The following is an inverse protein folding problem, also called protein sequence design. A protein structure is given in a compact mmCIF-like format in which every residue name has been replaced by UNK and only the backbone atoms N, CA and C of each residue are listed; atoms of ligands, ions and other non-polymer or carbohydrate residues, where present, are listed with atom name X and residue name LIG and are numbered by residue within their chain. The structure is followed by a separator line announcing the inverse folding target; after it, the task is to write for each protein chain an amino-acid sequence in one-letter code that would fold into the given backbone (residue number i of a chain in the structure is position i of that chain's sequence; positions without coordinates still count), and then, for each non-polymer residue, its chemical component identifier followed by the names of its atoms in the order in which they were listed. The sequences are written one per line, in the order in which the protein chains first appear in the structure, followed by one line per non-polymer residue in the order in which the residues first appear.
data_IF_685361828434
#
_entry.id   IF_685361828434
#
_cell.length_a   1.000
_cell.length_b   1.000
_cell.length_c   1.000
_cell.angle_alpha   90.00
_cell.angle_beta   90.00
_cell.angle_gamma   90.00
#
_symmetry.space_group_name_H-M   'P 1'
#
loop_
_entity.id
_entity.type
_entity.pdbx_description
1 polymer ?
#
# COMPACT_ATOMS: atom_id res chain seq x y z
N UNK A 1 21.21 -3.17 -9.24
CA UNK A 1 21.30 -3.56 -8.31
C UNK A 1 19.99 -3.28 -7.48
N UNK A 2 19.34 -3.25 -6.47
CA UNK A 2 17.53 -3.79 -6.62
C UNK A 2 17.07 -2.21 -5.50
N UNK A 3 16.40 -1.81 -6.20
CA UNK A 3 16.00 -0.26 -5.50
C UNK A 3 14.59 -0.01 -5.43
N UNK A 4 14.25 0.18 -3.67
CA UNK A 4 13.54 0.11 -2.91
C UNK A 4 12.93 1.36 -3.18
N UNK A 5 11.74 2.08 -3.28
CA UNK A 5 11.59 3.84 -2.91
C UNK A 5 10.19 3.47 -2.31
N UNK A 6 9.60 4.68 -1.29
CA UNK A 6 8.31 5.13 -1.35
C UNK A 6 8.02 6.59 -1.10
N UNK A 7 7.08 7.13 -1.08
CA UNK A 7 6.47 8.29 -1.47
C UNK A 7 6.20 8.55 0.05
N UNK A 8 6.57 10.30 1.01
CA UNK A 8 5.91 10.75 1.93
C UNK A 8 5.61 11.94 2.06
N UNK A 9 4.38 12.69 2.01
CA UNK A 9 4.17 14.02 2.18
C UNK A 9 3.46 14.50 2.98
N UNK A 10 2.77 15.77 3.72
CA UNK A 10 2.45 15.99 4.35
C UNK A 10 2.57 15.27 5.98
N UNK A 11 1.67 15.32 7.12
CA UNK A 11 1.46 14.62 8.69
C UNK A 11 1.35 13.49 8.58
N UNK A 12 0.28 12.76 8.13
CA UNK A 12 -0.29 11.91 7.61
C UNK A 12 0.70 10.37 8.28
N UNK A 13 1.33 10.21 8.02
CA UNK A 13 2.24 9.11 8.24
C UNK A 13 3.97 9.25 9.17
N UNK A 14 3.90 9.56 10.10
CA UNK A 14 5.16 10.09 10.61
C UNK A 14 6.62 9.05 10.51
N UNK A 15 7.38 9.43 10.46
CA UNK A 15 8.79 8.66 9.87
C UNK A 15 8.96 7.36 10.88
N UNK A 16 8.66 7.20 11.86
CA UNK A 16 8.15 5.44 12.13
C UNK A 16 7.51 4.53 11.11
N UNK A 17 6.86 5.19 10.43
CA UNK A 17 6.30 4.32 9.53
C UNK A 17 7.55 4.08 8.36
N UNK A 18 8.51 5.02 7.88
CA UNK A 18 9.43 4.94 6.90
C UNK A 18 10.45 3.66 7.44
N UNK A 19 10.85 4.13 8.14
CA UNK A 19 11.89 3.32 9.34
C UNK A 19 11.53 2.08 9.48
N UNK A 20 9.82 1.78 9.69
CA UNK A 20 9.63 0.28 10.12
C UNK A 20 9.52 -0.11 8.74
N UNK A 21 9.17 0.48 7.61
CA UNK A 21 9.10 -0.02 5.87
C UNK A 21 10.50 -0.34 5.70
N UNK A 22 11.72 0.29 6.03
CA UNK A 22 12.76 -0.17 5.48
C UNK A 22 13.36 -1.30 6.51
N UNK A 23 13.37 -0.85 8.05
CA UNK A 23 13.52 -2.27 8.95
C UNK A 23 13.00 -3.30 7.84
N UNK A 24 11.70 -3.75 7.61
CA UNK A 24 11.18 -4.75 6.99
C UNK A 24 11.64 -4.93 5.83
N UNK A 25 11.62 -4.16 5.20
CA UNK A 25 12.64 -4.19 3.74
C UNK A 25 14.06 -4.88 3.83
N UNK A 26 14.78 -4.74 4.92
CA UNK A 26 16.20 -4.51 5.14
C UNK A 26 16.25 -6.21 5.57
N UNK A 27 15.48 -7.04 6.40
CA UNK A 27 15.08 -8.28 6.79
C UNK A 27 14.59 -9.22 5.91
N UNK A 28 14.01 -8.86 4.53
CA UNK A 28 13.73 -9.95 3.63
C UNK A 28 14.12 -9.26 2.14
N UNK A 29 15.05 -8.88 2.08
CA UNK A 29 15.78 -8.52 0.89
C UNK A 29 17.27 -9.07 0.66
N UNK A 30 17.78 -10.10 -0.55
CA UNK A 30 19.03 -9.22 -0.71
C UNK A 30 19.83 -8.56 -1.01
N UNK A 31 21.02 -8.13 -0.05
CA UNK A 31 22.02 -7.33 -0.23
C UNK A 31 22.78 -7.62 -1.38
N UNK A 32 22.90 -6.46 -2.18
CA UNK A 32 23.16 -5.04 -1.97
C UNK A 32 21.59 -4.41 -2.86
N UNK A 33 21.19 -3.80 -1.62
CA UNK A 33 19.90 -2.79 -2.54
C UNK A 33 19.87 -0.94 -2.19
N UNK A 34 19.37 -0.44 -2.32
CA UNK A 34 18.75 1.05 -2.04
C UNK A 34 17.79 0.81 -1.69
N UNK A 35 17.13 1.85 -0.62
CA UNK A 35 15.81 2.10 0.01
C UNK A 35 15.39 3.97 -0.19
N UNK A 36 14.98 4.22 -1.03
CA UNK A 36 14.78 5.70 -1.55
C UNK A 36 13.11 5.85 -0.70
N UNK A 37 13.49 7.16 0.14
CA UNK A 37 12.34 7.94 0.58
C UNK A 37 12.19 9.50 -0.27
N UNK A 38 11.14 9.09 -0.86
CA UNK A 38 10.80 11.21 -1.53
C UNK A 38 10.19 11.91 -0.95
N UNK A 39 10.47 12.46 -0.03
CA UNK A 39 9.83 13.24 1.16
C UNK A 39 10.24 14.40 1.23
N UNK A 40 9.10 15.62 1.51
CA UNK A 40 9.14 16.87 2.16
C UNK A 40 9.88 16.87 3.18
N UNK A 41 10.02 16.90 4.57
CA UNK A 41 11.06 16.17 5.54
C UNK A 41 11.19 15.26 5.66
N UNK A 42 12.78 15.62 6.00
CA UNK A 42 13.38 13.99 6.07
C UNK A 42 13.75 13.76 7.60
N UNK A 43 13.45 14.86 8.77
CA UNK A 43 13.52 14.36 10.29
C UNK A 43 12.87 13.54 10.91
N UNK A 44 13.82 12.69 11.85
CA UNK A 44 13.69 11.44 12.08
C UNK A 44 13.60 10.38 11.41
N UNK A 45 14.02 10.58 9.88
CA UNK A 45 14.41 9.15 9.23
C UNK A 45 15.42 8.71 9.57
N UNK A 46 15.46 7.23 9.36
CA UNK A 46 17.37 6.26 9.78
C UNK A 46 18.08 6.66 8.50
N UNK A 47 18.85 6.96 9.22
CA UNK A 47 20.16 7.82 8.18
C UNK A 47 20.65 6.11 7.13
N UNK A 48 19.97 5.12 7.18
CA UNK A 48 19.91 3.72 5.79
C UNK A 48 19.14 3.97 4.66
N UNK A 49 18.14 5.10 5.29
CA UNK A 49 16.97 5.72 4.11
C UNK A 49 17.60 7.01 3.50
N UNK A 50 17.90 6.73 1.95
CA UNK A 50 18.17 7.78 1.46
C UNK A 50 17.09 8.52 0.84
N UNK A 51 17.30 9.63 1.77
CA UNK A 51 16.16 10.67 1.46
C UNK A 51 16.28 11.38 0.44
N UNK A 52 15.37 11.86 -0.65
CA UNK A 52 15.10 12.53 -1.73
C UNK A 52 13.88 13.31 -1.36
N UNK A 53 14.12 15.06 -2.38
CA UNK A 53 12.92 15.87 -1.86
C UNK A 53 11.66 15.19 -2.79
N UNK A 54 10.52 15.31 -2.57
CA UNK A 54 9.34 14.60 -3.49
C UNK A 54 9.37 15.34 -5.02
N UNK A 55 9.40 14.18 -6.20
CA UNK A 55 9.94 14.89 -7.47
C UNK A 55 8.58 15.79 -7.44
N UNK A 56 9.45 16.92 -8.37
CA UNK A 56 9.00 18.38 -9.12
C UNK A 56 7.73 17.65 -9.71
N UNK A 57 6.53 18.62 -10.07
CA UNK A 57 5.37 18.35 -10.40
C UNK A 57 5.43 20.12 -11.15
N UNK A 58 4.81 20.30 -12.07
CA UNK A 58 4.55 21.87 -13.09
C UNK A 58 2.82 21.59 -12.84
N UNK A 59 2.25 20.70 -12.38
CA UNK A 59 0.49 20.94 -12.30
C UNK A 59 -0.28 21.01 -10.83
N UNK A 60 -1.18 21.26 -10.64
CA UNK A 60 -1.41 20.64 -9.22
C UNK A 60 -2.19 19.76 -9.08
N UNK A 61 -1.70 19.06 -7.47
CA UNK A 61 -2.74 17.74 -7.71
C UNK A 61 -4.17 18.22 -7.21
N UNK A 62 -5.21 17.48 -7.59
CA UNK A 62 -6.67 17.77 -7.23
C UNK A 62 -6.84 17.37 -6.32
N UNK A 63 -7.43 18.35 -5.27
CA UNK A 63 -8.65 17.77 -4.38
C UNK A 63 -9.56 17.29 -4.46
N UNK A 64 -9.62 15.45 -4.64
CA UNK A 64 -10.67 14.95 -5.01
C UNK A 64 -10.79 13.56 -3.25
N UNK A 65 -12.45 13.39 -3.49
CA UNK A 65 -12.71 12.51 -2.10
C UNK A 65 -12.37 11.14 -2.08
N UNK A 66 -11.26 10.72 -3.13
CA UNK A 66 -10.65 8.94 -3.03
C UNK A 66 -9.45 9.02 -4.40
N UNK A 67 -9.00 8.18 -4.30
CA UNK A 67 -7.85 7.86 -5.05
C UNK A 67 -6.28 8.74 -4.58
N UNK A 68 -5.11 8.49 -4.55
CA UNK A 68 -3.95 9.27 -3.86
C UNK A 68 -3.20 9.83 -4.86
N UNK A 69 -4.12 10.49 -5.60
CA UNK A 69 -3.09 11.04 -6.88
C UNK A 69 -1.66 12.04 -6.31
N UNK A 70 -1.27 12.28 -5.22
CA UNK A 70 0.11 12.25 -4.83
C UNK A 70 0.93 11.56 -5.51
N UNK A 71 0.83 10.34 -5.57
CA UNK A 71 1.82 9.51 -6.14
C UNK A 71 1.98 9.82 -8.01
N UNK A 72 1.46 10.51 -8.23
CA UNK A 72 1.78 11.02 -9.75
C UNK A 72 3.12 11.61 -10.12
N UNK A 73 3.77 12.05 -8.75
CA UNK A 73 4.70 12.09 -9.07
C UNK A 73 5.99 11.54 -9.60
N UNK A 74 5.66 9.77 -8.80
CA UNK A 74 6.75 8.91 -9.76
C UNK A 74 6.69 8.67 -10.52
N UNK A 75 5.61 9.12 -11.93
CA UNK A 75 5.44 9.13 -13.00
C UNK A 75 6.86 9.56 -14.17
N UNK A 76 6.96 10.75 -13.33
CA UNK A 76 8.20 11.45 -14.21
C UNK A 76 9.68 10.42 -15.14
N UNK A 77 10.24 11.52 -15.79
CA UNK A 77 10.59 11.02 -16.75
C UNK A 77 12.35 10.64 -16.03
N UNK A 78 12.76 11.23 -14.68
CA UNK A 78 13.17 11.31 -13.49
C UNK A 78 12.64 10.91 -12.41
N UNK A 79 13.73 9.94 -11.12
CA UNK A 79 13.28 9.93 -9.63
C UNK A 79 14.91 10.31 -8.99
N UNK A 80 14.86 11.57 -9.14
CA UNK A 80 17.04 11.34 -8.68
C UNK A 80 17.37 11.20 -9.57
N UNK A 81 18.45 10.22 -9.41
CA UNK A 81 19.55 9.92 -9.81
C UNK A 81 18.95 7.81 -10.29
N UNK A 82 18.05 7.71 -9.96
CA UNK A 82 17.40 6.07 -10.25
C UNK A 82 17.43 6.26 -11.54
N UNK A 83 17.22 4.61 -11.84
CA UNK A 83 17.50 4.10 -13.74
C UNK A 83 17.25 2.60 -13.53
N UNK A 84 16.65 2.22 -14.54
CA UNK A 84 15.85 0.97 -14.77
C UNK A 84 15.15 0.88 -13.68
N UNK A 85 14.57 -0.53 -13.60
CA UNK A 85 13.35 -0.74 -12.55
C UNK A 85 13.68 -1.06 -11.06
N UNK A 86 12.36 -0.46 -10.41
CA UNK A 86 12.11 0.54 -9.42
C UNK A 86 10.98 -0.32 -8.32
N UNK A 87 11.45 -0.70 -7.42
CA UNK A 87 10.26 -1.59 -6.57
C UNK A 87 9.00 -0.22 -5.53
N UNK A 88 7.97 0.09 -6.02
CA UNK A 88 7.31 1.18 -4.78
C UNK A 88 6.68 0.26 -4.08
N UNK A 89 6.76 1.00 -2.97
CA UNK A 89 5.82 0.30 -1.54
C UNK A 89 5.32 1.52 -0.57
N UNK A 90 3.97 1.32 -0.83
CA UNK A 90 3.24 2.39 0.58
C UNK A 90 3.65 2.13 1.73
N UNK A 91 3.61 3.19 2.57
CA UNK A 91 4.04 3.33 4.25
C UNK A 91 3.10 2.42 4.82
N UNK A 92 2.08 2.12 4.74
CA UNK A 92 1.21 1.12 5.55
C UNK A 92 0.76 -0.06 4.82
N UNK A 93 1.88 -0.99 4.71
CA UNK A 93 2.21 -2.43 4.59
C UNK A 93 3.13 -3.21 5.46
N UNK A 94 2.63 -4.70 5.41
CA UNK A 94 4.06 -5.65 5.81
C UNK A 94 4.69 -6.16 4.62
N UNK A 95 5.91 -6.71 5.25
CA UNK A 95 7.00 -7.45 3.96
C UNK A 95 6.78 -8.72 5.59
N UNK A 96 6.61 -9.73 4.91
CA UNK A 96 6.57 -11.01 5.60
C UNK A 96 7.00 -12.03 5.21
N UNK A 97 8.14 -11.57 3.54
CA UNK A 97 8.90 -12.64 2.96
C UNK A 97 9.74 -12.22 2.10
N UNK A 98 10.41 -12.76 1.20
CA UNK A 98 11.30 -12.20 0.66
C UNK A 98 10.99 -11.73 -0.61
N UNK A 99 11.56 -10.15 -0.72
CA UNK A 99 10.89 -9.37 -2.12
C UNK A 99 11.83 -9.63 -3.23
N UNK A 100 12.89 -10.55 -3.18
CA UNK A 100 13.80 -10.81 -4.59
C UNK A 100 13.09 -10.91 -5.64
N UNK A 101 12.04 -11.65 -5.24
CA UNK A 101 11.30 -12.17 -6.93
C UNK A 101 10.27 -11.08 -7.71
N UNK A 102 9.62 -9.93 -6.50
CA UNK A 102 9.58 -8.59 -7.37
C UNK A 102 10.55 -8.39 -8.03
N UNK A 103 11.62 -8.30 -7.81
CA UNK A 103 12.66 -8.05 -9.14
C UNK A 103 12.98 -8.63 -9.81
N UNK A 104 13.10 -10.07 -10.03
CA UNK A 104 13.17 -11.30 -10.75
C UNK A 104 11.93 -11.65 -11.78
N UNK A 105 10.76 -11.27 -11.48
CA UNK A 105 9.11 -11.49 -11.91
C UNK A 105 8.95 -9.99 -13.23
N UNK A 106 8.92 -10.88 -14.40
CA UNK A 106 8.97 -10.40 -15.54
C UNK A 106 9.90 -9.51 -16.44
N UNK A 107 9.99 -8.83 -17.36
CA UNK A 107 11.03 -8.15 -17.99
C UNK A 107 11.39 -6.73 -16.95
N UNK A 108 12.38 -6.38 -17.09
CA UNK A 108 13.09 -5.43 -16.63
C UNK A 108 12.16 -3.73 -16.86
N UNK A 109 11.49 -4.17 -18.14
CA UNK A 109 10.97 -3.08 -18.88
C UNK A 109 9.16 -2.86 -18.91
N UNK A 110 9.43 -3.68 -18.07
CA UNK A 110 7.65 -4.06 -17.33
C UNK A 110 6.81 -2.91 -16.46
N UNK A 111 5.88 -2.42 -16.53
CA UNK A 111 5.14 -2.64 -15.03
C UNK A 111 4.00 -3.58 -14.99
N UNK A 112 4.00 -3.81 -13.31
CA UNK A 112 4.04 -4.67 -12.98
C UNK A 112 2.96 -4.01 -11.32
N UNK A 113 1.77 -4.48 -11.63
CA UNK A 113 0.92 -4.02 -10.16
C UNK A 113 0.85 -5.31 -9.37
N UNK A 114 0.28 -5.14 -8.11
CA UNK A 114 -0.15 -6.07 -7.16
C UNK A 114 -1.56 -5.93 -7.73
N UNK A 115 -2.21 -7.28 -7.45
CA UNK A 115 -3.56 -7.74 -8.04
C UNK A 115 -4.63 -6.92 -6.78
N UNK A 116 -5.69 -6.30 -7.52
CA UNK A 116 -6.79 -5.63 -6.79
C UNK A 116 -7.65 -6.89 -6.63
N UNK A 117 -8.01 -7.25 -5.40
CA UNK A 117 -8.71 -8.03 -5.05
C UNK A 117 -10.20 -7.90 -4.87
N UNK A 118 -10.86 -6.45 -5.43
CA UNK A 118 -11.48 -6.10 -5.17
C UNK A 118 -12.97 -6.60 -6.38
N UNK A 119 -12.69 -6.86 -7.47
CA UNK A 119 -13.43 -6.81 -8.61
C UNK A 119 -12.54 -8.13 -9.07
N UNK A 120 -12.48 -9.64 -8.99
CA UNK A 120 -11.92 -10.73 -9.74
C UNK A 120 -12.25 -10.52 -11.23
N UNK A 121 -13.62 -9.87 -11.87
CA UNK A 121 -13.44 -9.92 -13.12
C UNK A 121 -12.51 -8.47 -13.61
N UNK A 122 -12.91 -8.09 -12.73
CA UNK A 122 -11.41 -6.62 -13.98
C UNK A 122 -10.44 -7.15 -13.78
N UNK A 123 -9.49 -7.00 -13.95
CA UNK A 123 -8.16 -6.98 -14.38
C UNK A 123 -7.27 -5.78 -13.71
N UNK A 124 -7.58 -5.42 -12.48
CA UNK A 124 -7.29 -4.21 -12.03
C UNK A 124 -6.02 -4.34 -11.18
N UNK A 125 -5.18 -3.47 -11.27
CA UNK A 125 -3.73 -3.43 -10.24
C UNK A 125 -4.13 -2.61 -9.59
N UNK A 126 -3.65 -2.56 -8.03
CA UNK A 126 -3.71 -1.66 -7.24
C UNK A 126 -1.56 -1.13 -7.17
N UNK A 127 -1.64 0.06 -6.50
CA UNK A 127 -0.67 0.68 -6.33
C UNK A 127 0.20 0.73 -4.98
N UNK A 128 -0.03 -0.13 -4.57
CA UNK A 128 0.09 -0.08 -2.91
C UNK A 128 1.81 -0.95 -3.14
N UNK A 129 1.77 -1.76 -4.59
CA UNK A 129 3.00 -2.50 -4.69
C UNK A 129 2.95 -2.43 -5.47
N UNK A 130 4.52 -1.41 -6.82
CA UNK A 130 4.45 -2.08 -7.75
C UNK A 130 5.70 -2.04 -8.36
N UNK A 131 5.98 -2.29 -9.39
CA UNK A 131 7.26 -2.24 -10.20
C UNK A 131 7.48 -1.69 -11.65
N UNK A 132 7.82 -0.91 -11.87
CA UNK A 132 8.10 -0.06 -13.18
C UNK A 132 9.62 0.24 -13.37
N UNK A 133 9.93 0.20 -14.72
CA UNK A 133 11.31 1.45 -14.62
C UNK A 133 11.36 3.00 -14.77
N UNK A 134 12.18 3.45 -14.06
CA UNK A 134 11.76 5.07 -13.87
C UNK A 134 12.13 5.37 -15.51
N UNK A 135 10.76 6.51 -15.64
CA UNK A 135 10.44 7.11 -16.95
C UNK A 135 9.82 6.41 -17.32
N UNK A 136 8.97 5.56 -17.66
CA UNK A 136 8.42 4.92 -18.35
C UNK A 136 6.62 4.51 -17.98
N UNK A 137 6.82 5.67 -16.65
CA UNK A 137 5.48 6.23 -16.82
C UNK A 137 5.09 7.48 -17.10
N UNK A 138 6.12 8.29 -17.57
CA UNK A 138 6.45 9.48 -17.93
C UNK A 138 4.56 10.02 -18.95
N UNK A 139 4.11 9.28 -20.11
CA UNK A 139 3.18 9.45 -20.56
C UNK A 139 1.56 9.58 -19.89
N UNK A 140 1.63 8.98 -18.47
CA UNK A 140 0.52 9.17 -17.89
C UNK A 140 0.62 10.72 -17.29
N UNK A 141 1.49 10.97 -16.26
CA UNK A 141 1.93 12.20 -16.26
C UNK A 141 1.59 13.14 -17.02
N UNK A 142 2.05 12.85 -17.96
CA UNK A 142 1.25 14.02 -19.37
C UNK A 142 0.03 14.37 -19.28
N UNK A 143 -0.76 13.01 -19.54
CA UNK A 143 -2.38 12.80 -19.53
C UNK A 143 -2.79 13.33 -18.28
N UNK A 144 -2.11 12.94 -17.50
CA UNK A 144 -2.32 13.72 -15.47
C UNK A 144 -2.47 15.28 -16.07
N UNK A 145 -1.64 15.76 -16.04
CA UNK A 145 -1.20 17.16 -15.91
C UNK A 145 -1.82 18.04 -17.30
N UNK A 146 -2.46 17.09 -18.53
CA UNK A 146 -3.56 17.89 -19.12
C UNK A 146 -4.64 18.58 -18.67
N UNK A 147 -5.42 17.14 -17.62
CA UNK A 147 -6.49 17.63 -17.18
C UNK A 147 -6.41 17.10 -15.82
N UNK A 148 -6.21 17.28 -14.02
CA UNK A 148 -5.53 16.12 -13.50
C UNK A 148 -6.90 16.08 -12.65
N UNK A 149 -7.83 17.11 -12.68
CA UNK A 149 -9.37 16.90 -12.17
C UNK A 149 -10.30 15.91 -12.88
N UNK A 150 -10.47 16.36 -13.95
CA UNK A 150 -10.89 15.29 -15.15
C UNK A 150 -10.47 14.08 -14.93
N UNK A 151 -9.23 13.38 -14.81
CA UNK A 151 -8.95 12.30 -14.80
C UNK A 151 -8.92 11.49 -13.55
N UNK A 152 -8.66 12.42 -12.37
CA UNK A 152 -9.11 12.05 -11.26
C UNK A 152 -10.76 11.84 -10.65
N UNK A 153 -11.73 12.42 -11.35
CA UNK A 153 -13.13 12.52 -11.11
C UNK A 153 -13.14 11.40 -12.16
N UNK A 154 -13.22 10.75 -13.56
CA UNK A 154 -12.85 9.78 -14.17
C UNK A 154 -13.06 8.72 -13.59
N UNK A 155 -11.18 8.41 -12.82
CA UNK A 155 -11.18 7.28 -12.75
C UNK A 155 -11.78 6.85 -11.64
N UNK A 156 -11.20 7.67 -10.29
CA UNK A 156 -11.38 7.75 -9.01
C UNK A 156 -10.17 7.58 -8.42
N UNK A 157 -9.52 6.43 -8.78
CA UNK A 157 -8.40 6.07 -8.54
C UNK A 157 -7.37 6.17 -9.07
N UNK A 158 -6.26 6.46 -9.12
CA UNK A 158 -4.68 6.65 -9.15
C UNK A 158 -4.47 4.64 -9.70
N UNK A 159 -4.73 4.31 -9.51
CA UNK A 159 -4.37 2.20 -9.75
C UNK A 159 -5.24 2.48 -10.87
N UNK A 160 -6.40 3.13 -10.90
CA UNK A 160 -7.06 2.48 -12.07
C UNK A 160 -6.77 3.44 -13.82
N UNK A 161 -6.31 4.68 -13.28
CA UNK A 161 -5.68 5.27 -14.04
C UNK A 161 -4.11 4.63 -14.49
N UNK A 162 -3.26 4.28 -13.82
CA UNK A 162 -2.04 3.22 -14.30
C UNK A 162 -2.49 2.14 -14.48
N UNK A 163 -3.34 1.30 -14.39
CA UNK A 163 -4.11 0.02 -14.77
C UNK A 163 -4.17 0.26 -16.40
N UNK A 164 -4.62 1.31 -16.73
CA UNK A 164 -5.27 1.43 -17.77
C UNK A 164 -4.35 2.12 -19.32
N UNK A 165 -3.43 2.68 -18.40
CA UNK A 165 -3.04 3.86 -19.14
C UNK A 165 -1.27 3.82 -19.11
N UNK A 166 -0.98 2.37 -18.74
CA UNK A 166 0.41 2.41 -18.55
C UNK A 166 1.07 1.94 -20.07
N UNK A 167 2.19 2.06 -19.97
CA UNK A 167 2.85 2.05 -21.65
C UNK A 167 2.85 0.96 -21.91
N UNK A 168 2.79 0.01 -22.97
CA UNK A 168 2.69 -1.70 -22.94
C UNK A 168 1.18 -2.01 -22.01
N UNK A 169 0.96 -1.83 -21.39
CA UNK A 169 -0.13 -2.50 -20.73
C UNK A 169 0.66 -2.72 -19.00
N UNK A 170 -0.24 -3.19 -18.32
CA UNK A 170 0.12 -3.82 -17.00
C UNK A 170 0.36 -5.15 -16.73
N UNK A 171 1.36 -5.79 -16.61
CA UNK A 171 1.32 -7.37 -15.82
C UNK A 171 0.67 -7.43 -14.09
N UNK A 172 0.69 -8.62 -13.74
CA UNK A 172 -0.02 -8.77 -12.30
C UNK A 172 1.29 -9.28 -11.79
N UNK A 173 1.86 -9.10 -10.53
CA UNK A 173 2.42 -10.30 -9.78
C UNK A 173 1.14 -11.63 -9.52
N UNK A 174 2.28 -12.39 -9.29
CA UNK A 174 1.45 -14.23 -8.79
C UNK A 174 0.50 -13.63 -8.26
N UNK A 175 -0.46 -14.74 -8.29
CA UNK A 175 -1.61 -14.92 -6.50
C UNK A 175 -0.97 -14.68 -5.64
N UNK A 176 -1.06 -14.70 -4.63
CA UNK A 176 -0.74 -15.51 -3.34
C UNK A 176 0.59 -14.12 -2.80
N UNK A 177 0.97 -13.70 -3.28
CA UNK A 177 2.27 -13.11 -3.66
C UNK A 177 2.04 -11.48 -2.32
N UNK A 178 0.97 -10.72 -3.22
CA UNK A 178 0.67 -9.51 -2.12
C UNK A 178 -0.71 -10.05 -1.74
N UNK A 179 -1.13 -9.90 -0.13
CA UNK A 179 -2.12 -10.63 0.09
C UNK A 179 -3.26 -9.10 1.00
N UNK A 180 -4.30 -9.55 1.20
CA UNK A 180 -5.15 -8.53 1.37
C UNK A 180 -5.39 -8.64 2.74
N UNK A 181 -5.33 -7.78 4.00
CA UNK A 181 -5.80 -8.04 5.65
C UNK A 181 -7.33 -8.50 5.80
N UNK A 182 -7.77 -7.31 5.24
CA UNK A 182 -9.79 -7.82 5.53
C UNK A 182 -10.18 -9.15 4.99
N UNK A 183 -9.42 -9.53 3.87
CA UNK A 183 -9.98 -10.85 2.94
C UNK A 183 -9.15 -12.04 3.00
N UNK A 184 -7.94 -11.98 3.48
CA UNK A 184 -7.24 -13.31 3.15
C UNK A 184 -6.63 -13.22 4.98
N UNK A 185 -6.34 -12.26 5.72
CA UNK A 185 -5.69 -12.40 6.84
C UNK A 185 -6.74 -12.55 7.79
N UNK A 186 -7.92 -11.97 8.33
CA UNK A 186 -9.39 -11.74 8.69
C UNK A 186 -10.17 -12.93 8.75
N UNK A 187 -10.33 -13.80 9.68
CA UNK A 187 -11.06 -14.75 9.92
C UNK A 187 -12.92 -14.12 9.29
N UNK A 188 -13.28 -15.10 8.45
CA UNK A 188 -14.75 -14.94 9.08
C UNK A 188 -15.76 -14.94 9.90
N UNK A 189 -16.97 -14.57 10.13
CA UNK A 189 -17.91 -14.56 10.98
C UNK A 189 -18.65 -16.10 11.05
N UNK A 190 -18.36 -16.79 12.02
CA UNK A 190 -18.07 -16.12 13.66
C UNK A 190 -16.57 -16.49 14.16
N UNK A 191 -15.34 -16.90 13.25
CA UNK A 191 -14.83 -17.18 13.93
C UNK A 191 -13.78 -15.88 14.24
N UNK A 192 -13.52 -14.66 13.31
CA UNK A 192 -13.19 -13.58 13.94
C UNK A 192 -13.23 -13.06 15.33
N UNK A 193 -14.61 -13.69 16.11
CA UNK A 193 -15.08 -13.46 17.21
C UNK A 193 -13.93 -14.39 18.41
N UNK A 194 -13.96 -15.37 17.53
CA UNK A 194 -12.67 -16.96 18.35
C UNK A 194 -10.95 -16.48 17.93
N UNK A 195 -10.47 -16.46 16.91
CA UNK A 195 -9.38 -16.43 16.51
C UNK A 195 -8.79 -15.41 16.01
N UNK A 196 -7.55 -15.20 16.39
CA UNK A 196 -7.04 -14.01 15.40
C UNK A 196 -6.86 -14.11 14.36
N UNK A 197 -6.61 -12.85 13.67
CA UNK A 197 -6.38 -12.70 11.79
C UNK A 197 -5.36 -13.78 11.62
N UNK A 198 -5.53 -14.74 10.75
CA UNK A 198 -3.81 -15.23 10.10
C UNK A 198 -2.90 -14.79 9.71
N UNK A 199 -1.53 -15.19 9.67
CA UNK A 199 -0.65 -14.68 8.40
C UNK A 199 -1.06 -15.65 7.63
N UNK A 200 -0.59 -15.25 6.42
CA UNK A 200 -0.69 -15.78 4.83
C UNK A 200 0.66 -16.39 4.33
N UNK A 201 0.38 -17.54 4.88
CA UNK A 201 1.95 -18.13 4.56
C UNK A 201 2.57 -17.92 3.86
N UNK A 202 1.71 -17.91 1.86
CA UNK A 202 2.38 -17.43 0.71
C UNK A 202 2.85 -16.30 0.63
N UNK A 203 2.39 -15.56 1.40
CA UNK A 203 2.54 -13.66 1.14
C UNK A 203 3.68 -13.83 1.37
N UNK A 204 4.26 -12.47 0.49
CA UNK A 204 5.34 -11.67 0.91
C UNK A 204 5.45 -10.11 1.42
N UNK A 205 4.45 -9.85 1.23
CA UNK A 205 3.54 -8.53 1.50
C UNK A 205 2.33 -8.70 1.90
N UNK A 206 1.71 -7.90 2.99
CA UNK A 206 0.30 -7.45 3.64
C UNK A 206 -0.03 -6.31 3.14
N UNK A 207 -0.96 -6.15 2.80
CA UNK A 207 -1.78 -4.82 2.44
C UNK A 207 -2.78 -4.11 2.99
N UNK A 208 -3.11 -3.28 3.35
CA UNK A 208 -3.60 -2.66 4.33
C UNK A 208 -5.18 -1.65 3.54
N UNK A 209 -5.69 -2.01 2.68
CA UNK A 209 -6.71 -1.08 1.71
C UNK A 209 -7.56 -0.56 3.32
N UNK A 210 -8.01 0.95 2.78
CA UNK A 210 -8.61 1.84 3.76
C UNK A 210 -8.20 1.96 4.71
N UNK A 211 -9.84 2.17 5.66
CA UNK A 211 -9.45 2.89 7.34
C UNK A 211 -8.66 1.74 8.32
N UNK A 212 -7.92 1.05 8.16
CA UNK A 212 -7.49 -0.44 9.09
C UNK A 212 -6.46 -0.06 8.69
N UNK A 213 -5.35 -0.09 9.53
CA UNK A 213 -3.99 -0.05 9.62
C UNK A 213 -3.10 -1.21 10.73
N UNK A 214 -1.89 -0.96 10.23
CA UNK A 214 -0.88 -2.39 11.05
C UNK A 214 -1.18 -1.91 12.30
N UNK A 215 -1.11 -0.63 12.88
CA UNK A 215 -1.46 -0.53 14.57
C UNK A 215 -2.68 -1.02 14.82
N UNK A 216 -3.69 -0.64 13.71
CA UNK A 216 -5.38 -0.98 14.30
C UNK A 216 -5.69 -2.73 14.47
N UNK A 217 -4.50 -3.20 13.31
CA UNK A 217 -4.58 -4.34 13.43
C UNK A 217 -3.92 -5.66 15.11
N UNK A 218 -3.30 -4.53 15.47
CA UNK A 218 -2.03 -4.99 16.29
C UNK A 218 -3.12 -5.04 17.50
N UNK A 219 -3.85 -3.69 17.73
CA UNK A 219 -4.98 -3.41 18.77
C UNK A 219 -6.15 -4.36 18.41
N UNK A 220 -6.34 -4.63 17.89
CA UNK A 220 -7.64 -5.88 17.48
C UNK A 220 -8.59 -4.50 17.09
N UNK A 221 -8.16 -3.83 16.16
CA UNK A 221 -9.40 -2.84 16.13
C UNK A 221 -9.77 -2.62 14.65
N UNK A 222 -10.73 -2.15 13.72
CA UNK A 222 -11.15 -2.68 12.56
C UNK A 222 -11.19 -0.71 12.04
N UNK A 223 -10.57 0.26 12.90
CA UNK A 223 -10.36 1.49 12.18
C UNK A 223 -10.24 2.09 13.89
N UNK A 224 -9.98 2.89 13.80
CA UNK A 224 -9.18 3.97 15.05
C UNK A 224 -10.70 4.16 16.13
N UNK A 225 -11.62 3.76 15.68
CA UNK A 225 -12.86 4.22 16.46
C UNK A 225 -13.36 2.69 17.12
N UNK A 226 -13.02 1.62 16.34
CA UNK A 226 -13.28 0.25 16.43
C UNK A 226 -13.38 -0.37 18.06
N UNK A 227 -14.30 -1.39 18.01
CA UNK A 227 -14.38 -1.60 19.47
C UNK A 227 -13.03 -2.50 19.89
N UNK A 228 -12.74 -2.65 20.86
CA UNK A 228 -11.45 -3.22 21.29
C UNK A 228 -11.86 -5.01 22.16
N UNK A 229 -12.93 -5.26 22.34
CA UNK A 229 -12.94 -6.69 22.88
C UNK A 229 -14.55 -6.77 22.30
N UNK A 230 -14.92 -8.46 22.13
CA UNK A 230 -16.10 -8.82 21.51
C UNK A 230 -17.22 -8.78 22.02
N UNK A 231 -17.67 -8.01 23.74
CA UNK A 231 -18.29 -7.59 24.32
C UNK A 231 -19.01 -6.37 23.72
N UNK A 232 -17.66 -5.97 23.81
CA UNK A 232 -18.17 -4.30 23.62
C UNK A 232 -18.91 -3.93 22.35
N UNK A 233 -18.30 -5.17 20.92
CA UNK A 233 -18.61 -5.10 20.09
C UNK A 233 -19.58 -4.94 19.66
N UNK A 234 -20.49 -6.09 20.58
CA UNK A 234 -21.87 -7.17 20.15
C UNK A 234 -22.47 -5.71 21.24
N UNK A 235 -22.45 -5.25 22.10
CA UNK A 235 -22.89 -3.81 22.88
C UNK A 235 -23.39 -3.19 21.89
N UNK A 236 -22.43 -2.29 20.95
CA UNK A 236 -22.58 -1.65 20.29
C UNK A 236 -23.63 -1.83 19.30
N UNK A 237 -23.89 -3.06 18.85
CA UNK A 237 -25.07 -3.54 17.89
C UNK A 237 -26.63 -3.34 18.61
N UNK A 238 -26.97 -3.53 19.88
CA UNK A 238 -27.82 -3.45 21.34
C UNK A 238 -27.84 -1.90 21.08
N UNK A 239 -26.85 -0.90 21.18
CA UNK A 239 -27.42 0.42 21.81
C UNK A 239 -27.65 1.36 20.43
N UNK A 240 -27.67 0.46 19.12
CA UNK A 240 -27.84 1.33 17.91
C UNK A 240 -26.90 2.10 17.46
N UNK A 241 -25.49 2.14 18.16
CA UNK A 241 -24.61 2.76 18.15
C UNK A 241 -23.64 2.49 16.61
N UNK A 242 -24.20 1.91 15.56
CA UNK A 242 -23.43 1.41 14.35
C UNK A 242 -23.67 2.09 12.80
N UNK A 243 -22.65 2.30 12.08
CA UNK A 243 -22.87 3.29 11.41
C UNK A 243 -23.33 1.99 10.02
N UNK A 244 -23.27 1.55 10.54
CA UNK A 244 -22.71 0.43 9.13
C UNK A 244 -24.48 -0.68 9.40
N UNK A 245 -24.84 -1.10 8.17
CA UNK A 245 -26.01 -2.38 8.24
C UNK A 245 -25.46 -3.49 9.44
N UNK A 246 -26.49 -4.15 10.31
CA UNK A 246 -25.88 -5.11 11.53
C UNK A 246 -25.04 -6.27 11.21
N UNK A 247 -25.00 -6.82 9.88
CA UNK A 247 -24.68 -7.89 9.51
C UNK A 247 -23.12 -7.35 9.10
N UNK A 248 -22.87 -6.47 8.44
CA UNK A 248 -21.66 -5.99 8.10
C UNK A 248 -20.64 -5.60 9.63
N UNK A 249 -21.35 -5.03 10.34
CA UNK A 249 -21.01 -4.71 12.13
C UNK A 249 -20.10 -5.73 12.16
N UNK A 250 -21.21 -6.80 12.46
CA UNK A 250 -20.72 -8.16 12.79
C UNK A 250 -19.27 -8.47 12.33
N UNK A 251 -19.32 -8.55 11.03
CA UNK A 251 -18.20 -8.68 10.02
C UNK A 251 -16.67 -8.06 10.40
N UNK A 252 -17.15 -6.97 10.60
CA UNK A 252 -15.91 -6.12 11.30
C UNK A 252 -15.54 -5.91 12.68
N UNK A 253 -15.58 -6.99 13.35
CA UNK A 253 -15.10 -7.26 14.73
C UNK A 253 -13.67 -8.16 14.14
N UNK A 254 -12.46 -7.90 14.10
CA UNK A 254 -11.23 -8.71 14.91
C UNK A 254 -10.31 -8.72 16.13
N UNK A 255 -10.04 -9.74 16.66
CA UNK A 255 -8.97 -9.67 17.82
C UNK A 255 -7.78 -9.24 16.97
N UNK A 256 -6.80 -8.79 18.07
CA UNK A 256 -5.49 -8.53 17.36
C UNK A 256 -4.70 -9.19 17.45
N UNK A 257 -3.99 -8.88 16.64
CA UNK A 257 -2.98 -10.06 15.46
C UNK A 257 -1.48 -9.87 15.71
N UNK A 258 -0.82 -10.59 16.67
CA UNK A 258 0.47 -10.04 17.34
C UNK A 258 1.37 -10.60 16.37
N UNK A 259 1.39 -11.43 14.70
CA UNK A 259 2.31 -11.82 14.14
C UNK A 259 2.30 -10.03 13.35
N UNK A 260 1.01 -9.55 13.16
CA UNK A 260 1.30 -7.77 12.60
C UNK A 260 2.49 -6.91 13.34
N UNK A 261 2.64 -7.04 14.77
CA UNK A 261 3.64 -6.75 15.23
C UNK A 261 5.45 -7.00 15.19
N UNK A 262 5.16 -8.42 15.12
CA UNK A 262 6.57 -9.33 14.57
C UNK A 262 7.37 -9.00 13.60
N UNK A 263 6.06 -8.77 12.08
CA UNK A 263 7.04 -8.11 10.85
C UNK A 263 6.99 -6.47 11.23
N UNK A 264 5.92 -5.71 11.78
CA UNK A 264 6.09 -4.47 11.78
C UNK A 264 6.82 -3.45 12.54
N UNK A 265 8.17 -3.70 12.31
CA UNK A 265 9.19 -2.96 13.22
C UNK A 265 10.45 -3.25 12.51
N UNK A 266 11.67 -2.25 13.05
CA UNK A 266 12.45 -1.55 12.88
C UNK A 266 13.55 -3.10 13.15
#
# INVERSE_FOLDING_TARGET
MKQVICIHWGTKYGPPYINRLYGMVARNITPPFRFICFCDDPTGIRPEVETLPLPEIDYEIPKTRSGIWPKSRLWGARLGDLSGPVLFLDLDLLVTGSLDPFFEFGAPDDVILSRNPSNPLERLGQTSVFRFPVGKLLPLQEIFKADPLGVAEAYRYEQRFVTRNAPGGVKLFPRGWVAHFRRDCRRITPLNYLLPPKQPKDARIVIFPGHLTPEDAILGRYNANGATSAREHLRRLLTGRVKSRRLGHIRHFIRPAPWVADHWRE
#
